data_IF_937178389127
#
_entry.id   IF_937178389127
#
_cell.length_a   1.000
_cell.length_b   1.000
_cell.length_c   1.000
_cell.angle_alpha   90.00
_cell.angle_beta   90.00
_cell.angle_gamma   90.00
#
_symmetry.space_group_name_H-M   'P 1'
#
loop_
_entity.id
_entity.type
_entity.pdbx_description
1 polymer ?
#
# COMPACT_ATOMS: atom_id res chain seq x y z
N UNK A 1 -21.09 7.11 -2.50
CA UNK A 1 -19.60 8.03 -2.13
C UNK A 1 -18.93 6.52 -2.22
N UNK A 2 -18.16 6.52 -2.93
CA UNK A 2 -16.83 4.87 -2.29
C UNK A 2 -15.70 5.85 -1.06
N UNK A 3 -15.93 5.62 0.22
CA UNK A 3 -15.41 5.70 0.83
C UNK A 3 -13.84 5.27 0.99
N UNK A 4 -12.96 6.10 1.42
CA UNK A 4 -11.44 5.96 1.01
C UNK A 4 -11.03 4.47 1.41
N UNK A 5 -11.46 4.10 2.72
CA UNK A 5 -12.01 2.83 3.36
C UNK A 5 -11.85 1.62 2.62
N UNK A 6 -12.84 1.80 1.53
CA UNK A 6 -13.35 0.46 0.90
C UNK A 6 -12.12 0.31 -0.59
N UNK A 7 -11.43 1.34 -0.83
CA UNK A 7 -10.54 1.52 -1.97
C UNK A 7 -9.63 0.97 -1.26
N UNK A 8 -8.99 1.02 -0.13
CA UNK A 8 -7.71 0.53 0.72
C UNK A 8 -8.39 -0.81 0.80
N UNK A 9 -9.49 -1.43 1.21
CA UNK A 9 -10.04 -2.54 1.64
C UNK A 9 -9.52 -3.59 0.13
N UNK A 10 -9.93 -3.07 -0.90
CA UNK A 10 -9.51 -3.50 -2.13
C UNK A 10 -8.32 -3.96 -2.32
N UNK A 11 -7.02 -2.79 -2.34
CA UNK A 11 -5.98 -2.82 -2.35
C UNK A 11 -5.45 -3.85 -1.70
N UNK A 12 -5.54 -4.13 -0.29
CA UNK A 12 -5.10 -5.06 0.71
C UNK A 12 -5.31 -6.62 0.03
N UNK A 13 -6.05 -6.52 -0.77
CA UNK A 13 -6.45 -7.88 -1.95
C UNK A 13 -5.03 -8.52 -2.34
N UNK A 14 -4.33 -7.53 -3.18
CA UNK A 14 -3.16 -7.05 -3.74
C UNK A 14 -1.87 -7.78 -3.07
N UNK A 15 -2.16 -7.22 -1.66
CA UNK A 15 -0.88 -7.55 -0.93
C UNK A 15 -0.58 -9.05 -0.29
N UNK A 16 0.96 -9.53 0.12
CA UNK A 16 1.18 -10.53 0.45
C UNK A 16 0.29 -10.69 1.58
N UNK A 17 0.52 -12.41 2.11
CA UNK A 17 -0.44 -12.16 3.38
C UNK A 17 0.76 -12.00 4.28
N UNK A 18 1.67 -11.66 4.49
CA UNK A 18 2.57 -11.16 5.55
C UNK A 18 2.06 -9.82 5.50
N UNK A 19 2.06 -9.03 4.58
CA UNK A 19 2.07 -7.67 4.29
C UNK A 19 0.39 -7.56 4.39
N UNK A 20 -0.87 -8.06 4.71
CA UNK A 20 -2.14 -8.34 5.22
C UNK A 20 -2.45 -8.22 6.29
N UNK A 21 -1.32 -9.03 6.45
CA UNK A 21 -1.19 -9.69 8.64
C UNK A 21 -1.03 -8.09 8.91
N UNK A 22 0.09 -7.56 8.61
CA UNK A 22 0.24 -5.88 9.18
C UNK A 22 -0.27 -5.13 8.84
N UNK A 23 -1.34 -4.98 7.62
CA UNK A 23 -2.12 -3.94 7.24
C UNK A 23 -3.74 -4.40 8.12
N UNK A 24 -3.87 -5.50 8.67
CA UNK A 24 -4.90 -5.88 9.52
C UNK A 24 -4.68 -5.37 11.17
N UNK A 25 -3.16 -5.48 11.35
CA UNK A 25 -2.67 -5.08 12.53
C UNK A 25 -2.66 -3.72 12.65
N UNK A 26 -2.23 -3.30 11.53
CA UNK A 26 -2.11 -1.71 11.90
C UNK A 26 -3.88 -0.88 12.28
N UNK A 27 -4.54 -1.39 11.45
CA UNK A 27 -5.80 -0.90 11.66
C UNK A 27 -6.18 -1.10 13.37
N UNK A 28 -6.05 -3.00 13.50
CA UNK A 28 -6.61 -3.16 14.56
C UNK A 28 -6.04 -2.21 16.00
N UNK A 29 -4.63 -1.96 15.50
CA UNK A 29 -3.89 -1.01 17.04
C UNK A 29 -4.38 0.40 16.98
N UNK A 30 -4.71 1.26 15.58
CA UNK A 30 -5.12 2.64 15.66
C UNK A 30 -6.58 2.55 15.91
N UNK A 31 -8.02 1.49 16.05
CA UNK A 31 -9.24 1.25 16.42
C UNK A 31 -8.92 1.21 17.99
N UNK A 32 -7.60 0.31 18.25
CA UNK A 32 -7.96 0.20 19.85
C UNK A 32 -7.29 1.70 20.51
N UNK A 33 -6.38 2.42 19.79
CA UNK A 33 -5.63 3.45 20.38
C UNK A 33 -7.13 4.69 20.40
N UNK A 34 -8.03 4.83 19.57
CA UNK A 34 -9.51 5.59 19.85
C UNK A 34 -9.00 6.41 18.68
N UNK A 35 -7.89 6.07 17.48
CA UNK A 35 -7.60 6.76 16.05
C UNK A 35 -8.64 7.04 15.91
N UNK A 36 -9.46 8.48 15.38
CA UNK A 36 -10.63 8.44 14.11
C UNK A 36 -9.95 7.96 12.63
N UNK A 37 -11.26 7.36 12.30
CA UNK A 37 -11.57 6.99 10.66
C UNK A 37 -10.25 7.21 9.86
N UNK A 38 -10.84 8.95 9.33
CA UNK A 38 -9.43 9.47 8.58
C UNK A 38 -8.04 9.30 8.70
N UNK A 39 -7.42 9.15 10.34
CA UNK A 39 -5.98 8.47 10.74
C UNK A 39 -5.64 7.34 10.24
N UNK A 40 -6.77 6.64 10.67
CA UNK A 40 -6.84 5.17 10.08
C UNK A 40 -6.41 5.14 8.63
N UNK A 41 -7.69 5.87 7.85
CA UNK A 41 -7.03 5.65 6.22
C UNK A 41 -5.94 6.26 5.65
N UNK A 42 -5.30 7.66 6.48
CA UNK A 42 -4.15 7.68 6.29
C UNK A 42 -3.10 7.03 6.31
N UNK A 43 -2.97 6.31 7.72
CA UNK A 43 -1.78 5.21 7.78
C UNK A 43 -1.50 4.38 7.02
N UNK A 44 -3.38 3.82 6.84
CA UNK A 44 -2.97 2.77 5.91
C UNK A 44 -3.53 2.51 3.74
N UNK A 45 -3.11 3.96 3.88
CA UNK A 45 -2.69 4.62 3.01
C UNK A 45 -1.40 4.63 2.31
N UNK A 46 -0.96 5.12 3.45
CA UNK A 46 1.15 4.89 3.17
C UNK A 46 1.55 3.99 3.54
N UNK A 47 0.82 2.70 4.25
CA UNK A 47 1.59 1.86 4.15
C UNK A 47 1.18 0.59 2.89
N UNK A 48 0.12 1.05 1.71
CA UNK A 48 -0.08 0.33 0.83
C UNK A 48 0.78 0.88 -0.22
N UNK A 49 0.92 2.14 -0.42
CA UNK A 49 1.85 2.95 -1.02
C UNK A 49 3.25 2.80 -0.62
N UNK A 50 4.14 2.50 0.62
CA UNK A 50 5.32 2.17 0.93
C UNK A 50 5.40 0.94 0.28
N UNK A 51 4.67 0.10 0.32
CA UNK A 51 4.69 -1.48 -0.08
C UNK A 51 4.54 -1.49 -1.50
N UNK A 52 3.58 -0.76 -2.45
CA UNK A 52 3.61 -0.60 -4.09
C UNK A 52 5.38 0.28 -4.82
N UNK A 53 5.56 1.09 -3.95
CA UNK A 53 6.62 1.98 -4.19
C UNK A 53 8.30 0.53 -3.66
N UNK A 54 7.86 0.24 -2.93
CA UNK A 54 8.99 -0.74 -2.58
C UNK A 54 8.93 -2.36 -3.96
N UNK A 55 7.85 -2.79 -4.36
CA UNK A 55 7.70 -3.72 -5.17
C UNK A 55 8.30 -3.16 -6.82
N UNK A 56 8.12 -1.78 -6.64
CA UNK A 56 8.00 -1.33 -8.22
C UNK A 56 9.45 -0.36 -8.54
N UNK A 57 10.49 -0.81 -7.43
CA UNK A 57 12.04 -0.20 -7.53
C UNK A 57 12.60 -1.29 -8.41
N UNK A 58 12.08 -2.49 -8.62
CA UNK A 58 13.09 -3.58 -9.64
C UNK A 58 12.53 -3.19 -10.86
N UNK A 59 12.04 -2.05 -11.70
CA UNK A 59 12.00 -1.98 -12.82
C UNK A 59 13.36 -1.31 -13.16
N UNK A 60 14.86 -1.92 -13.33
CA UNK A 60 15.63 -1.48 -13.97
C UNK A 60 15.53 -0.47 -15.28
N UNK A 61 15.46 0.55 -15.63
CA UNK A 61 15.04 1.51 -16.56
C UNK A 61 16.66 0.67 -17.72
N UNK A 62 15.72 -0.53 -18.60
CA UNK A 62 16.98 -1.31 -19.47
C UNK A 62 16.98 -0.01 -20.76
N UNK A 63 17.48 0.93 -21.16
CA UNK A 63 18.10 2.07 -21.46
C UNK A 63 18.83 1.23 -22.86
N UNK A 64 17.74 -0.30 -23.75
CA UNK A 64 18.64 -0.38 -24.73
C UNK A 64 18.67 0.87 -26.18
N UNK A 65 19.25 1.86 -25.84
CA UNK A 65 19.46 2.75 -27.48
C UNK A 65 20.65 2.09 -27.76
N UNK A 66 19.77 1.04 -29.04
CA UNK A 66 20.48 0.22 -30.08
C UNK A 66 21.02 1.32 -30.98
N UNK A 67 22.29 1.77 -30.88
CA UNK A 67 22.36 3.06 -31.64
C UNK A 67 22.89 2.06 -33.07
N UNK A 68 22.46 2.77 -33.86
CA UNK A 68 22.12 1.98 -35.57
C UNK A 68 23.87 2.58 -35.94
N UNK A 69 24.39 1.24 -36.43
CA UNK A 69 25.74 1.32 -37.27
C UNK A 69 24.85 0.93 -38.41
#
# INVERSE_FOLDING_TARGET
>A
MSTKLSALEAASKYLSPDDKAEYLKIKRTMEASGASRSKIEERLHNFIWEIIESDDDDYEDDENIDDKE
#
